data_IF_752305070500
#
_entry.id   IF_752305070500
#
_cell.length_a   1.000
_cell.length_b   1.000
_cell.length_c   1.000
_cell.angle_alpha   90.00
_cell.angle_beta   90.00
_cell.angle_gamma   90.00
#
_symmetry.space_group_name_H-M   'P 1'
#
loop_
_entity.id
_entity.type
_entity.pdbx_description
1 polymer ?
#
# COMPACT_ATOMS: atom_id res chain seq x y z
N UNK A 1 21.66 31.58 3.34
CA UNK A 1 21.05 30.47 3.73
C UNK A 1 21.02 29.25 3.04
N UNK A 2 22.46 28.21 2.84
CA UNK A 2 22.51 27.09 1.98
C UNK A 2 21.66 25.75 3.12
N UNK A 3 20.72 26.12 2.37
CA UNK A 3 19.66 24.12 2.90
C UNK A 3 20.62 23.26 2.09
N UNK A 4 21.96 22.40 3.07
CA UNK A 4 22.60 21.55 2.81
C UNK A 4 21.25 20.07 2.31
N UNK A 5 20.98 20.20 1.89
CA UNK A 5 20.05 18.98 0.86
C UNK A 5 21.40 17.60 1.07
N UNK A 6 20.55 16.87 2.51
CA UNK A 6 21.20 15.91 2.45
C UNK A 6 21.00 14.83 2.06
N UNK A 7 21.50 14.64 0.85
CA UNK A 7 21.42 13.84 -0.32
C UNK A 7 21.03 12.07 0.05
N UNK A 8 21.38 12.10 1.01
CA UNK A 8 21.53 10.69 1.76
C UNK A 8 20.92 11.17 2.89
N UNK A 9 20.04 10.21 3.55
CA UNK A 9 19.32 10.17 4.88
C UNK A 9 20.34 9.49 5.41
N UNK A 10 20.50 8.71 6.72
CA UNK A 10 21.42 8.34 7.31
C UNK A 10 21.36 7.06 6.78
N UNK A 11 22.84 5.90 6.67
CA UNK A 11 22.46 4.88 6.06
C UNK A 11 21.41 3.53 6.76
N UNK A 12 20.28 3.32 6.27
CA UNK A 12 18.98 2.91 7.29
C UNK A 12 19.96 1.35 6.51
N UNK A 13 20.06 0.35 8.05
CA UNK A 13 20.24 -0.85 7.36
C UNK A 13 18.96 -1.91 6.79
N UNK A 14 18.84 -2.39 5.51
CA UNK A 14 18.10 -2.93 5.16
C UNK A 14 16.72 -3.89 6.22
N UNK A 15 17.97 -4.57 6.80
CA UNK A 15 17.30 -5.57 7.61
C UNK A 15 16.26 -5.26 9.00
N UNK A 16 16.29 -4.06 9.74
CA UNK A 16 16.58 -3.38 10.19
C UNK A 16 14.64 -2.30 10.07
N UNK A 17 15.32 -2.00 8.58
CA UNK A 17 14.16 -1.23 7.95
C UNK A 17 12.81 -2.22 7.93
N UNK A 18 13.37 -3.48 7.06
CA UNK A 18 12.30 -4.47 6.53
C UNK A 18 11.60 -5.27 7.89
N UNK A 19 12.09 -5.11 9.17
CA UNK A 19 11.64 -5.74 10.22
C UNK A 19 10.98 -4.72 10.65
N UNK A 20 10.94 -3.46 10.93
CA UNK A 20 10.18 -2.01 11.55
C UNK A 20 9.23 -1.86 10.82
N UNK A 21 9.25 -2.45 9.42
CA UNK A 21 7.95 -2.25 8.64
C UNK A 21 6.85 -3.50 8.87
N UNK A 22 7.25 -4.77 8.93
CA UNK A 22 6.71 -5.86 9.33
C UNK A 22 5.80 -5.82 10.64
N UNK A 23 6.77 -5.03 11.97
CA UNK A 23 5.86 -4.63 13.11
C UNK A 23 4.55 -3.79 12.83
N UNK A 24 5.64 -2.42 12.21
CA UNK A 24 4.25 -1.07 11.87
C UNK A 24 3.13 -1.91 11.51
N UNK A 25 3.31 -3.00 10.11
CA UNK A 25 2.12 -3.22 9.19
C UNK A 25 1.13 -3.82 9.92
N UNK A 26 1.70 -4.78 10.53
CA UNK A 26 1.24 -6.04 11.58
C UNK A 26 -0.24 -5.45 12.04
N UNK A 27 -1.23 -5.87 11.54
CA UNK A 27 -2.66 -5.78 12.27
C UNK A 27 -3.35 -4.34 11.85
N UNK A 28 -2.42 -3.66 10.53
CA UNK A 28 -3.14 -2.62 10.01
C UNK A 28 -3.13 -2.63 8.70
N UNK A 29 -3.89 -1.68 8.35
CA UNK A 29 -4.28 -1.33 6.71
C UNK A 29 -3.02 -0.36 6.01
N UNK A 30 -3.19 -0.01 5.27
CA UNK A 30 -2.25 0.79 4.27
C UNK A 30 -2.86 1.76 3.53
N UNK A 31 -2.54 2.89 3.85
CA UNK A 31 -2.55 4.30 3.03
C UNK A 31 -1.51 4.67 1.98
N UNK A 32 -1.78 4.86 0.98
CA UNK A 32 -0.24 5.52 0.28
C UNK A 32 -0.07 6.85 -0.04
N UNK A 33 0.72 7.80 0.42
CA UNK A 33 0.85 9.33 0.53
C UNK A 33 -0.77 9.83 1.05
N UNK A 34 -0.58 10.97 0.48
CA UNK A 34 -2.09 11.78 0.75
C UNK A 34 -3.57 10.54 0.44
N UNK A 35 -3.56 9.86 -0.26
CA UNK A 35 -4.82 8.95 -0.45
C UNK A 35 -5.74 9.21 0.61
N UNK A 36 -7.17 8.89 0.44
CA UNK A 36 -7.93 8.64 1.24
C UNK A 36 -8.28 7.11 1.11
N UNK A 37 -7.63 6.12 0.05
CA UNK A 37 -8.06 4.96 0.19
C UNK A 37 -7.37 4.29 0.40
N UNK A 38 -7.80 3.17 1.61
CA UNK A 38 -7.23 2.46 2.78
C UNK A 38 -7.26 1.08 2.20
N UNK A 39 -5.99 0.48 2.01
CA UNK A 39 -5.52 -0.78 1.25
C UNK A 39 -5.15 -1.97 2.47
N UNK A 40 -6.26 -3.15 2.09
CA UNK A 40 -4.97 -4.11 3.46
C UNK A 40 -4.29 -4.25 3.20
N UNK A 41 -3.09 -5.02 3.93
CA UNK A 41 -1.64 -5.53 3.68
C UNK A 41 -1.33 -6.62 3.42
N UNK A 42 -0.58 -7.19 2.56
CA UNK A 42 -0.04 -8.19 2.37
C UNK A 42 1.18 -8.22 2.69
N UNK A 43 1.93 -9.14 2.84
CA UNK A 43 3.50 -9.50 3.17
C UNK A 43 4.09 -9.43 1.86
N UNK A 44 5.15 -9.16 1.40
CA UNK A 44 5.59 -10.31 0.05
C UNK A 44 7.27 -10.16 -0.24
N UNK A 45 7.81 -10.96 -0.22
CA UNK A 45 9.32 -11.13 -0.39
C UNK A 45 9.68 -10.17 -1.42
N UNK A 46 10.43 -9.37 -1.43
CA UNK A 46 11.61 -8.80 -1.74
C UNK A 46 13.07 -8.92 -2.04
N UNK A 47 13.73 -7.58 -2.54
CA UNK A 47 15.12 -7.97 -2.52
C UNK A 47 15.53 -7.77 -1.49
N UNK A 48 17.25 -9.06 -1.76
CA UNK A 48 17.54 -9.91 -0.08
C UNK A 48 16.54 -10.41 0.78
N UNK A 49 15.54 -11.19 0.14
CA UNK A 49 14.78 -11.86 0.75
C UNK A 49 13.71 -11.22 2.30
N UNK A 50 13.82 -9.83 2.10
CA UNK A 50 13.34 -9.12 2.75
C UNK A 50 11.68 -8.92 2.35
N UNK A 51 10.85 -9.11 3.36
CA UNK A 51 9.59 -9.17 3.42
C UNK A 51 8.99 -7.62 3.88
N UNK A 52 8.26 -6.82 2.67
CA UNK A 52 8.00 -5.65 2.93
C UNK A 52 5.89 -5.79 2.55
N UNK A 53 5.60 -4.44 3.26
CA UNK A 53 3.83 -4.56 3.57
C UNK A 53 3.86 -3.76 1.78
N UNK A 54 3.03 -4.65 1.28
CA UNK A 54 2.15 -4.46 -0.25
C UNK A 54 0.21 -4.31 -0.21
N UNK A 55 -0.38 -3.77 -0.63
CA UNK A 55 -1.51 -3.75 -1.08
C UNK A 55 -1.86 -5.31 -1.49
N UNK A 56 -2.46 -5.85 -2.03
CA UNK A 56 -2.72 -6.96 -2.13
C UNK A 56 -3.32 -6.54 -3.51
N UNK A 57 -4.17 -5.61 -3.74
CA UNK A 57 -5.00 -5.08 -5.21
C UNK A 57 -3.53 -4.73 -6.28
N UNK A 58 -2.29 -4.70 -6.00
CA UNK A 58 -1.12 -4.14 -6.54
C UNK A 58 -0.80 -2.92 -7.36
N UNK A 59 -1.79 -1.95 -6.54
CA UNK A 59 -1.89 -0.56 -6.63
C UNK A 59 0.21 -0.42 -6.21
N UNK A 60 0.64 0.78 -7.38
CA UNK A 60 1.81 0.68 -7.19
C UNK A 60 1.81 2.51 -6.43
N UNK A 61 3.15 3.23 -5.98
CA UNK A 61 3.09 4.39 -6.15
C UNK A 61 4.55 4.70 -6.62
N UNK A 62 4.80 6.14 -6.82
CA UNK A 62 6.09 6.80 -7.29
C UNK A 62 6.58 7.40 -5.74
N UNK A 63 7.69 6.68 -5.38
CA UNK A 63 8.97 6.82 -4.53
C UNK A 63 9.83 5.44 -3.81
N UNK A 64 10.17 5.49 -2.38
CA UNK A 64 11.02 4.21 -1.69
C UNK A 64 10.44 3.69 -0.93
N UNK A 65 9.18 4.06 -0.61
CA UNK A 65 8.70 3.75 0.93
C UNK A 65 8.91 3.94 1.70
N UNK A 66 10.38 4.69 2.33
CA UNK A 66 10.97 4.96 3.29
C UNK A 66 10.74 6.32 3.55
N UNK A 67 10.41 7.28 3.26
CA UNK A 67 10.15 8.41 3.45
C UNK A 67 8.29 9.11 3.59
N UNK A 68 7.36 8.11 3.81
CA UNK A 68 6.45 8.37 4.16
C UNK A 68 5.04 7.78 3.33
N UNK A 69 5.78 7.65 2.39
CA UNK A 69 5.02 6.83 0.65
C UNK A 69 3.98 5.99 1.13
N UNK A 70 3.67 5.40 2.28
CA UNK A 70 3.05 4.28 2.82
C UNK A 70 2.72 4.78 4.69
N UNK A 71 1.66 4.80 4.90
CA UNK A 71 1.61 4.95 6.12
C UNK A 71 0.29 3.65 6.88
N UNK A 72 0.78 3.29 7.61
CA UNK A 72 -0.35 2.53 8.73
C UNK A 72 -1.55 3.11 9.05
N UNK A 73 -2.77 2.77 9.22
CA UNK A 73 -3.82 3.36 9.24
C UNK A 73 -4.63 2.27 9.91
N UNK A 74 -5.40 2.30 11.12
CA UNK A 74 -6.50 1.32 11.87
C UNK A 74 -7.86 1.75 11.06
N UNK A 75 -8.07 2.35 10.33
CA UNK A 75 -8.89 2.88 9.50
C UNK A 75 -9.78 1.46 8.64
N UNK A 76 -11.08 0.91 8.22
CA UNK A 76 -11.15 -0.18 7.74
C UNK A 76 -11.05 0.23 6.14
N UNK A 77 -10.70 -0.95 5.54
CA UNK A 77 -10.22 -1.45 3.84
C UNK A 77 -11.61 -0.46 3.65
N UNK A 78 -11.41 0.41 2.26
CA UNK A 78 -11.93 1.34 1.23
C UNK A 78 -11.66 0.80 -0.13
N UNK A 79 -10.84 0.17 -0.09
CA UNK A 79 -10.18 0.14 -1.68
C UNK A 79 -10.53 -1.18 -2.10
N UNK A 80 -11.60 -1.13 -3.21
CA UNK A 80 -12.60 -2.29 -3.60
C UNK A 80 -12.13 -3.52 -3.90
N UNK A 81 -10.64 -3.32 -4.87
CA UNK A 81 -10.30 -4.12 -5.21
C UNK A 81 -9.25 -5.40 -3.91
N UNK A 82 -8.80 -4.73 -2.50
CA UNK A 82 -8.73 -5.18 -1.59
C UNK A 82 -9.64 -6.12 -0.40
N UNK A 83 -10.56 -5.22 -0.47
CA UNK A 83 -12.14 -5.92 0.11
C UNK A 83 -12.72 -7.45 -0.59
N UNK A 84 -12.10 -7.00 -2.15
CA UNK A 84 -12.95 -8.54 -2.66
C UNK A 84 -11.78 -9.79 -2.54
N UNK A 85 -10.76 -8.91 -2.05
CA UNK A 85 -9.46 -9.90 -2.16
C UNK A 85 -9.16 -10.50 -0.66
N UNK A 86 -9.73 -9.65 0.34
CA UNK A 86 -9.17 -9.85 1.47
C UNK A 86 -11.10 -10.56 1.99
N UNK A 87 -12.25 -11.00 1.27
CA UNK A 87 -13.22 -11.50 1.38
C UNK A 87 -14.11 -10.32 2.83
N UNK A 88 -13.84 -9.17 2.84
CA UNK A 88 -14.47 -8.18 3.35
C UNK A 88 -15.46 -7.10 2.40
N UNK A 89 -17.08 -7.48 3.35
CA UNK A 89 -18.14 -6.92 2.43
C UNK A 89 -18.13 -5.26 1.83
N UNK A 90 -18.25 -5.76 1.09
CA UNK A 90 -18.10 -4.85 -0.21
C UNK A 90 -19.63 -3.27 0.80
N UNK A 91 -18.93 -2.21 0.43
CA UNK A 91 -20.31 -1.31 0.84
C UNK A 91 -20.63 -0.72 -0.35
N UNK A 92 -22.19 -0.93 -0.62
CA UNK A 92 -22.44 -0.66 -2.11
C UNK A 92 -22.18 -0.30 -3.40
N UNK A 93 -22.18 -1.33 -4.03
CA UNK A 93 -21.09 -1.00 -5.80
C UNK A 93 -22.19 -0.10 -6.74
N UNK A 94 -21.40 0.87 -7.00
CA UNK A 94 -22.60 1.85 -7.74
C UNK A 94 -21.73 0.91 -9.30
N UNK A 95 -22.97 0.35 -10.00
CA UNK A 95 -22.83 0.01 -11.29
C UNK A 95 -21.91 0.60 -12.58
N UNK A 96 -20.73 -0.23 -12.65
CA UNK A 96 -20.16 0.61 -13.28
C UNK A 96 -20.42 0.48 -14.58
N UNK A 97 -20.33 1.64 -15.24
CA UNK A 97 -20.64 1.94 -17.09
C UNK A 97 -19.52 1.02 -17.47
N UNK A 98 -19.96 -0.03 -18.25
CA UNK A 98 -19.67 -0.61 -19.99
C UNK A 98 -19.04 0.30 -20.50
N UNK A 99 -17.38 -0.08 -21.00
CA UNK A 99 -16.62 0.75 -21.53
C UNK A 99 -17.48 0.06 -22.96
N UNK A 100 -17.64 -0.73 -23.65
CA UNK A 100 -17.92 -1.26 -24.16
C UNK A 100 -19.62 -2.43 -24.40
N UNK A 101 -20.44 -2.09 -25.51
CA UNK A 101 -21.39 -2.81 -25.69
C UNK A 101 -21.35 -4.36 -25.63
N UNK A 102 -21.49 -5.16 -24.19
CA UNK A 102 -21.54 -6.47 -23.82
C UNK A 102 -22.03 -7.38 -24.92
N UNK A 103 -21.49 -7.53 -26.00
CA UNK A 103 -22.12 -8.42 -26.92
C UNK A 103 -22.22 -9.53 -26.65
N UNK A 104 -23.49 -10.25 -26.67
CA UNK A 104 -23.92 -11.70 -25.92
C UNK A 104 -23.92 -12.41 -27.33
N UNK A 105 -23.71 -13.44 -27.36
CA UNK A 105 -24.54 -14.41 -28.00
C UNK A 105 -25.52 -14.40 -28.37
#
# INVERSE_FOLDING_TARGET
MTIALELFPRRVDPEDFARAQVERFTDHQLRIGRSRVVHAVTFRTWLGDLSLPVPPCHQGWSGFAAAGDLLATSDPVTCRKCASRTGTPEAGVPEQTTLFPADRP
#
